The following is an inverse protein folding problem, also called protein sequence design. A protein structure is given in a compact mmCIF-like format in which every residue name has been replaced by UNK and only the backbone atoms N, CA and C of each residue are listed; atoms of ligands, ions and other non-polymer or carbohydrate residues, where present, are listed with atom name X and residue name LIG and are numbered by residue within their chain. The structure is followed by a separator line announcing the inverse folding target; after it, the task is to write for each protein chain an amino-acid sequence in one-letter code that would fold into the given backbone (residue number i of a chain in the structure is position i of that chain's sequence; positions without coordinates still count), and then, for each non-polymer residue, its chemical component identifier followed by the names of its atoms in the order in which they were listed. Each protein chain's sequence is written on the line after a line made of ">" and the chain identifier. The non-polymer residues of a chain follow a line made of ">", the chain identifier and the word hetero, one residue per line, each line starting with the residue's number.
data_IF_502327225716
#
_entry.id   IF_502327225716
#
_cell.length_a   1.000
_cell.length_b   1.000
_cell.length_c   1.000
_cell.angle_alpha   90.00
_cell.angle_beta   90.00
_cell.angle_gamma   90.00
#
_symmetry.space_group_name_H-M   'P 1'
#
loop_
_entity.id
_entity.type
_entity.pdbx_description
1 polymer ?
#
# COMPACT_ATOMS: atom_id res chain seq x y z
N UNK A 1 -18.18 -3.64 4.96
CA UNK A 1 -17.41 -2.22 5.06
C UNK A 1 -16.24 -2.73 4.08
N UNK A 2 -15.53 -1.78 3.15
CA UNK A 2 -14.30 -2.34 2.11
C UNK A 2 -15.57 -2.89 0.80
N UNK A 3 -16.66 -2.99 0.55
CA UNK A 3 -17.42 -3.91 -0.69
C UNK A 3 -16.70 -2.61 -1.44
N UNK A 4 -16.61 -1.17 -1.90
CA UNK A 4 -15.84 -0.67 -2.88
C UNK A 4 -14.56 -0.77 -3.42
N UNK A 5 -13.72 -1.09 -2.66
CA UNK A 5 -12.14 -1.22 -2.56
C UNK A 5 -12.07 -3.22 -2.97
N UNK A 6 -13.16 -4.13 -2.73
CA UNK A 6 -13.47 -5.37 -2.79
C UNK A 6 -13.38 -5.74 -4.43
N UNK A 7 -14.72 -4.78 -4.79
CA UNK A 7 -15.41 -4.29 -6.16
C UNK A 7 -14.11 -4.21 -7.39
N UNK A 8 -13.28 -3.30 -6.76
CA UNK A 8 -12.39 -2.64 -7.51
C UNK A 8 -11.12 -3.14 -7.88
N UNK A 9 -10.77 -4.40 -6.77
CA UNK A 9 -9.61 -4.98 -6.88
C UNK A 9 -10.37 -6.81 -8.35
N UNK A 10 -11.49 -6.78 -7.53
CA UNK A 10 -12.34 -8.02 -8.83
C UNK A 10 -11.67 -7.33 -10.21
N UNK A 11 -12.71 -5.96 -10.21
CA UNK A 11 -12.33 -5.63 -11.67
C UNK A 11 -11.05 -5.08 -12.04
N UNK A 12 -10.34 -4.93 -11.43
CA UNK A 12 -8.62 -4.82 -11.73
C UNK A 12 -8.17 -6.39 -11.81
N UNK A 13 -8.44 -7.52 -11.67
CA UNK A 13 -8.40 -8.82 -12.02
C UNK A 13 -8.55 -9.05 -13.45
N UNK A 14 -9.86 -8.40 -13.89
CA UNK A 14 -10.29 -8.81 -15.59
C UNK A 14 -9.44 -8.10 -15.76
N UNK A 15 -8.53 -7.27 -15.85
CA UNK A 15 -7.67 -6.49 -16.78
C UNK A 15 -6.69 -7.70 -17.90
N UNK A 16 -7.21 -7.73 -18.78
CA UNK A 16 -6.29 -8.26 -20.20
C UNK A 16 -4.73 -7.51 -20.20
N UNK A 17 -5.00 -6.15 -20.27
CA UNK A 17 -3.55 -5.49 -20.56
C UNK A 17 -2.67 -5.68 -19.30
N UNK A 18 -1.41 -6.03 -19.38
CA UNK A 18 -0.07 -6.30 -18.13
C UNK A 18 0.59 -4.58 -18.73
N UNK A 19 0.37 -3.95 -18.83
CA UNK A 19 0.87 -2.75 -18.87
C UNK A 19 0.89 -2.26 -17.20
N UNK A 20 2.63 -1.76 -17.61
CA UNK A 20 3.21 -1.13 -16.01
C UNK A 20 3.18 0.04 -15.65
N UNK A 21 2.29 0.77 -16.99
CA UNK A 21 1.89 2.41 -16.52
C UNK A 21 0.83 2.44 -15.38
N UNK A 22 1.50 3.33 -14.44
CA UNK A 22 0.75 3.74 -13.41
C UNK A 22 0.13 5.18 -13.83
N UNK A 23 -0.40 5.68 -13.37
CA UNK A 23 -0.85 7.34 -13.08
C UNK A 23 -0.09 8.05 -12.90
N UNK A 24 0.12 9.09 -13.11
CA UNK A 24 1.61 10.09 -12.43
C UNK A 24 0.48 10.73 -10.93
N UNK A 25 1.68 10.82 -9.77
CA UNK A 25 1.86 11.78 -8.65
C UNK A 25 2.37 12.43 -8.74
N UNK A 26 2.69 13.35 -7.90
CA UNK A 26 3.72 14.29 -7.44
C UNK A 26 4.12 14.28 -6.18
N UNK A 27 5.50 14.53 -5.41
CA UNK A 27 5.50 14.49 -4.36
C UNK A 27 7.02 16.04 -3.55
N UNK A 28 5.92 16.52 -2.78
CA UNK A 28 6.36 18.01 -2.24
C UNK A 28 7.30 18.02 -1.28
N UNK A 29 8.56 18.95 -0.11
CA UNK A 29 8.88 18.68 0.05
C UNK A 29 9.93 17.66 1.00
N UNK A 30 10.34 18.23 1.47
CA UNK A 30 11.59 17.37 2.65
C UNK A 30 11.60 16.53 3.51
N UNK A 31 10.77 16.78 4.48
CA UNK A 31 9.81 16.07 5.54
C UNK A 31 8.86 17.67 6.38
N UNK A 32 7.71 16.68 6.38
CA UNK A 32 7.04 15.28 6.26
C UNK A 32 6.99 15.90 4.68
N UNK A 33 6.90 14.77 3.89
CA UNK A 33 6.56 14.58 2.33
C UNK A 33 5.54 14.62 2.20
N UNK A 34 4.52 15.75 1.50
CA UNK A 34 3.36 15.55 0.92
C UNK A 34 3.38 14.87 -0.59
N UNK A 35 2.77 13.61 -0.48
CA UNK A 35 2.31 13.13 -1.92
C UNK A 35 1.13 13.45 -2.52
N UNK A 36 1.25 14.56 -3.40
CA UNK A 36 -0.17 14.88 -4.25
C UNK A 36 -0.78 14.13 -5.08
N UNK A 37 -1.98 13.29 -5.37
CA UNK A 37 -2.70 12.33 -6.12
C UNK A 37 -3.28 13.07 -6.95
N UNK A 38 -3.61 14.74 -6.82
CA UNK A 38 -4.54 15.35 -7.42
C UNK A 38 -4.01 15.07 -9.49
N UNK A 39 -2.63 15.01 -9.75
CA UNK A 39 -2.73 14.05 -11.07
C UNK A 39 -2.82 13.00 -11.48
N UNK A 40 -2.85 11.73 -10.43
CA UNK A 40 -3.49 10.75 -10.61
C UNK A 40 -5.20 10.76 -10.88
N UNK A 41 -5.91 11.47 -10.15
CA UNK A 41 -7.19 11.24 -10.29
C UNK A 41 -7.61 12.23 -11.60
N UNK A 42 -6.69 13.32 -11.94
CA UNK A 42 -7.81 13.84 -13.17
C UNK A 42 -7.25 12.87 -14.32
N UNK A 43 -6.18 12.00 -14.32
CA UNK A 43 -5.57 10.94 -15.16
C UNK A 43 -6.80 9.97 -15.28
N UNK A 44 -7.26 9.52 -14.25
CA UNK A 44 -8.90 8.46 -14.32
C UNK A 44 -9.91 9.48 -14.80
N UNK A 45 -9.77 10.22 -14.67
CA UNK A 45 -11.17 11.40 -15.13
C UNK A 45 -11.20 10.92 -16.25
N UNK A 46 -9.52 11.45 -16.74
CA UNK A 46 -9.94 11.59 -18.61
C UNK A 46 -9.91 10.13 -18.73
N UNK A 47 -9.62 8.94 -18.69
CA UNK A 47 -9.63 7.86 -19.25
C UNK A 47 -11.13 7.48 -19.02
N UNK A 48 -11.86 7.48 -17.68
CA UNK A 48 -13.09 7.63 -17.84
C UNK A 48 -13.82 8.56 -19.06
N UNK A 49 -13.80 9.68 -18.89
CA UNK A 49 -13.95 10.45 -20.66
C UNK A 49 -13.71 9.77 -21.85
N UNK A 50 -12.69 9.01 -21.94
CA UNK A 50 -12.00 8.11 -23.23
C UNK A 50 -12.83 7.04 -23.03
N UNK A 51 -13.58 6.32 -22.58
CA UNK A 51 -14.43 5.07 -22.26
C UNK A 51 -13.28 4.23 -22.11
N UNK A 52 -12.42 3.96 -21.86
CA UNK A 52 -11.33 2.75 -21.07
C UNK A 52 -11.93 2.43 -20.59
N UNK A 53 -11.82 1.08 -20.34
CA UNK A 53 -12.10 -0.51 -20.13
C UNK A 53 -11.68 -0.29 -18.47
N UNK A 54 -13.02 -0.26 -17.55
CA UNK A 54 -13.27 -0.04 -16.03
C UNK A 54 -12.06 -1.19 -15.20
N UNK A 55 -12.12 -2.24 -15.76
CA UNK A 55 -10.75 -3.10 -15.76
C UNK A 55 -9.14 -2.55 -15.69
N UNK A 56 -9.56 -2.09 -16.90
CA UNK A 56 -7.79 -1.36 -16.77
C UNK A 56 -7.71 -0.09 -16.16
N UNK A 57 -8.72 0.34 -16.02
CA UNK A 57 -8.34 2.00 -15.08
C UNK A 57 -8.51 1.40 -13.58
N UNK A 58 -8.76 0.27 -12.76
CA UNK A 58 -8.65 -0.12 -11.68
C UNK A 58 -7.41 -1.04 -11.90
N UNK A 59 -6.66 -1.77 -12.61
CA UNK A 59 -5.38 -2.35 -12.42
C UNK A 59 -4.51 -1.30 -12.18
N UNK A 60 -4.58 -0.13 -13.40
CA UNK A 60 -3.50 1.30 -13.44
C UNK A 60 -3.41 1.63 -11.82
N UNK A 61 -5.23 2.11 -11.46
CA UNK A 61 -4.93 2.48 -10.14
C UNK A 61 -4.37 1.72 -8.60
N UNK A 62 -4.09 0.27 -8.99
CA UNK A 62 -3.42 -0.45 -8.10
C UNK A 62 -1.82 -0.10 -8.02
N UNK A 63 -1.58 -0.67 -8.91
CA UNK A 63 -0.55 -0.24 -10.15
C UNK A 63 0.13 1.21 -8.91
N UNK A 64 -0.57 2.01 -9.25
CA UNK A 64 -0.41 3.74 -8.85
C UNK A 64 0.01 3.66 -7.73
N UNK A 65 -1.21 3.02 -6.84
CA UNK A 65 -1.01 3.54 -5.28
C UNK A 65 0.22 2.77 -4.30
N UNK A 66 0.39 1.66 -5.38
CA UNK A 66 1.87 0.36 -4.81
C UNK A 66 2.88 1.51 -4.99
N UNK A 67 3.05 2.43 -6.49
CA UNK A 67 4.37 3.03 -7.22
C UNK A 67 4.55 4.40 -6.18
N UNK A 68 3.39 4.91 -5.62
CA UNK A 68 3.06 6.15 -4.34
C UNK A 68 3.73 5.20 -2.57
N UNK A 69 2.86 4.53 -2.36
CA UNK A 69 3.78 4.06 -1.64
C UNK A 69 5.33 3.47 -1.40
N UNK A 70 5.49 2.96 -2.42
CA UNK A 70 7.21 2.51 -2.61
C UNK A 70 7.94 3.86 -2.73
N UNK A 71 7.59 4.94 -3.36
CA UNK A 71 8.04 6.16 -3.11
C UNK A 71 8.66 6.80 -2.20
N UNK A 72 7.03 6.56 -1.04
CA UNK A 72 7.49 7.23 0.25
C UNK A 72 8.08 6.52 1.27
N UNK A 73 8.29 4.96 0.83
CA UNK A 73 9.26 4.23 1.22
C UNK A 73 10.75 4.77 1.03
N UNK A 74 11.14 4.82 -0.23
CA UNK A 74 12.75 5.34 -0.69
C UNK A 74 12.63 7.12 -0.37
N UNK A 75 11.51 7.62 0.05
CA UNK A 75 12.08 9.34 0.58
C UNK A 75 12.14 8.64 2.13
N UNK A 76 11.40 8.10 2.85
CA UNK A 76 11.78 7.84 4.01
C UNK A 76 13.21 7.19 4.67
N UNK A 77 13.45 6.16 3.30
CA UNK A 77 14.78 5.56 3.05
C UNK A 77 15.81 7.15 3.68
N UNK A 78 16.54 7.81 2.52
CA UNK A 78 16.80 8.49 2.14
C UNK A 78 17.24 9.90 3.51
N UNK A 79 16.19 9.70 4.11
CA UNK A 79 16.04 10.47 5.44
C UNK A 79 16.64 9.93 6.23
N UNK A 80 16.14 8.85 6.11
CA UNK A 80 16.40 7.96 7.99
C UNK A 80 17.64 6.40 7.98
N UNK A 81 17.74 6.06 6.83
CA UNK A 81 18.71 5.27 6.72
C UNK A 81 17.66 3.65 6.67
N UNK A 82 16.77 3.95 6.97
CA UNK A 82 16.02 2.30 7.51
C UNK A 82 15.80 2.03 6.03
N UNK A 83 15.91 0.43 5.75
CA UNK A 83 15.73 -0.41 4.84
C UNK A 83 14.55 -1.81 5.11
N UNK A 84 13.95 -1.35 6.23
CA UNK A 84 13.29 -2.28 6.40
C UNK A 84 11.42 -1.87 6.65
N UNK A 85 10.72 -2.41 5.93
CA UNK A 85 9.49 -1.98 5.75
C UNK A 85 8.43 -3.11 6.39
N UNK A 86 7.67 -2.73 7.09
CA UNK A 86 6.50 -3.76 7.78
C UNK A 86 4.98 -3.29 7.19
N UNK A 87 4.59 -4.20 6.26
CA UNK A 87 3.32 -3.74 5.69
C UNK A 87 1.71 -4.53 6.13
N UNK A 88 1.13 -3.44 7.27
CA UNK A 88 -0.12 -4.11 7.90
C UNK A 88 -1.32 -3.06 7.97
N UNK A 89 -2.33 -3.50 8.35
CA UNK A 89 -3.52 -3.31 8.10
C UNK A 89 -4.77 -3.28 6.89
N UNK A 90 -5.82 -3.13 7.20
CA UNK A 90 -6.79 -3.61 6.37
C UNK A 90 -6.83 -3.68 4.68
N UNK A 91 -5.91 -2.43 4.46
CA UNK A 91 -5.99 -2.41 3.20
C UNK A 91 -4.93 -3.10 2.67
N UNK A 92 -4.37 -4.16 2.91
CA UNK A 92 -3.33 -5.31 2.45
C UNK A 92 -3.78 -6.82 2.76
N UNK A 93 -5.05 -6.65 2.84
CA UNK A 93 -6.03 -7.66 2.38
C UNK A 93 -6.65 -7.76 1.00
N UNK A 94 -6.00 -6.48 0.20
CA UNK A 94 -5.90 -6.34 -0.86
C UNK A 94 -4.78 -6.92 -1.51
N UNK A 95 -5.03 -8.08 -2.26
CA UNK A 95 -4.49 -9.18 -2.63
C UNK A 95 -3.16 -8.24 -4.09
N UNK A 96 -3.66 -7.71 -5.11
CA UNK A 96 -3.41 -7.27 -6.07
C UNK A 96 -2.31 -5.73 -5.36
N UNK A 97 -3.13 -5.05 -4.17
CA UNK A 97 -2.03 -4.06 -3.73
C UNK A 97 -0.70 -4.40 -3.33
N UNK A 98 -0.82 -5.26 -2.32
CA UNK A 98 -0.24 -5.97 -1.95
C UNK A 98 1.16 -6.66 -2.80
N UNK A 99 0.85 -7.34 -3.91
CA UNK A 99 1.52 -8.54 -4.31
C UNK A 99 2.31 -7.28 -5.42
N UNK A 100 1.77 -6.44 -5.75
CA UNK A 100 2.50 -5.38 -6.53
C UNK A 100 3.51 -4.37 -5.35
N UNK A 101 3.15 -4.14 -4.32
CA UNK A 101 3.88 -3.30 -3.45
C UNK A 101 5.36 -3.98 -2.65
N UNK A 102 4.92 -5.16 -2.34
CA UNK A 102 5.85 -6.00 -2.24
C UNK A 102 7.29 -6.10 -3.57
N UNK A 103 6.99 -6.59 -4.59
CA UNK A 103 7.79 -6.66 -6.01
C UNK A 103 8.33 -5.31 -5.89
N UNK A 104 7.67 -4.26 -5.77
CA UNK A 104 8.62 -2.90 -6.03
C UNK A 104 9.60 -2.30 -4.66
N UNK A 105 8.86 -2.78 -3.36
CA UNK A 105 10.06 -2.46 -2.96
C UNK A 105 11.15 -4.16 -2.58
N UNK A 106 10.96 -5.21 -2.91
CA UNK A 106 12.01 -5.89 -3.10
C UNK A 106 13.22 -5.96 -4.44
N UNK A 107 12.64 -5.00 -5.41
CA UNK A 107 13.54 -4.52 -6.16
C UNK A 107 13.94 -3.00 -6.02
N UNK A 108 13.56 -2.30 -5.03
CA UNK A 108 14.10 -0.86 -4.29
C UNK A 108 15.54 -1.81 -3.38
N UNK A 109 16.09 -3.17 -2.95
CA UNK A 109 16.20 -3.79 -2.01
C UNK A 109 15.96 -3.54 -0.57
N UNK A 110 15.21 -3.32 -0.33
CA UNK A 110 14.21 -3.02 1.02
C UNK A 110 13.61 -4.72 1.42
N UNK A 111 14.13 -4.50 2.69
CA UNK A 111 13.19 -6.13 3.66
C UNK A 111 12.13 -5.59 3.78
N UNK A 112 10.99 -6.31 3.28
CA UNK A 112 9.39 -6.39 3.72
C UNK A 112 9.10 -7.35 4.35
N UNK A 113 8.17 -7.03 5.48
CA UNK A 113 7.59 -8.13 6.38
C UNK A 113 6.30 -7.77 5.88
N UNK A 114 5.17 -8.83 6.38
CA UNK A 114 3.60 -8.74 6.15
C UNK A 114 3.48 -10.06 7.38
N UNK A 115 2.19 -9.61 7.40
CA UNK A 115 1.76 -10.58 8.40
C UNK A 115 1.19 -12.32 7.72
N UNK A 116 1.69 -12.71 8.25
CA UNK A 116 1.88 -14.49 8.28
C UNK A 116 1.08 -14.94 8.64
N UNK A 117 0.57 -14.82 10.55
CA UNK A 117 0.10 -15.82 11.44
C UNK A 117 -1.06 -15.39 11.85
N UNK A 118 -1.27 -13.89 11.56
CA UNK A 118 -2.11 -12.95 11.94
C UNK A 118 -3.11 -12.23 11.26
N UNK A 119 -4.38 -12.28 11.11
CA UNK A 119 -4.96 -11.06 9.81
C UNK A 119 -4.05 -9.79 10.09
N UNK A 120 -4.07 -8.91 9.04
CA UNK A 120 -3.71 -7.75 8.61
C UNK A 120 -4.14 -6.70 9.37
N UNK A 121 -5.64 -6.88 9.56
CA UNK A 121 -6.88 -6.09 9.91
C UNK A 121 -6.99 -6.07 11.56
N UNK A 122 -8.01 -5.07 11.87
CA UNK A 122 -8.12 -5.36 13.37
C UNK A 122 -8.27 -6.74 13.98
N UNK A 123 -8.75 -7.55 13.14
CA UNK A 123 -8.64 -8.93 14.06
C UNK A 123 -7.45 -9.17 14.52
N UNK A 124 -6.34 -8.57 14.09
CA UNK A 124 -5.30 -8.82 14.72
C UNK A 124 -5.01 -8.18 16.34
N UNK A 125 -5.90 -6.99 16.23
CA UNK A 125 -5.18 -5.87 17.38
C UNK A 125 -5.04 -6.59 18.85
N UNK A 126 -6.06 -7.97 19.21
CA UNK A 126 -6.45 -8.29 20.35
C UNK A 126 -5.02 -8.61 20.72
N UNK A 127 -4.69 -9.99 19.87
CA UNK A 127 -3.00 -10.24 19.87
C UNK A 127 -1.98 -9.55 19.85
N UNK A 128 -1.74 -8.29 19.41
CA UNK A 128 -1.00 -7.22 19.41
C UNK A 128 -1.19 -6.52 21.15
N UNK A 129 -2.23 -6.60 21.22
CA UNK A 129 -2.47 -5.41 23.14
C UNK A 129 -1.92 -7.11 23.78
N UNK A 130 -2.02 -8.02 24.09
CA UNK A 130 -1.83 -9.12 24.38
C UNK A 130 0.07 -9.25 24.51
N UNK A 131 0.61 -9.38 23.46
CA UNK A 131 1.39 -9.39 23.36
C UNK A 131 2.64 -8.13 23.93
N UNK A 132 1.87 -6.81 23.95
CA UNK A 132 2.43 -5.65 24.47
C UNK A 132 2.18 -5.95 26.11
N UNK A 133 1.22 -6.32 26.68
CA UNK A 133 1.09 -6.25 27.66
C UNK A 133 2.12 -7.78 28.48
N UNK A 134 2.22 -8.26 27.89
CA UNK A 134 3.28 -9.40 28.47
C UNK A 134 4.45 -8.88 28.27
N UNK A 135 4.98 -8.19 27.49
CA UNK A 135 6.49 -7.59 26.89
C UNK A 135 6.33 -6.66 28.37
N UNK A 136 5.63 -5.85 28.93
CA UNK A 136 5.77 -4.81 29.85
C UNK A 136 5.68 -5.50 31.23
N UNK A 137 5.09 -6.76 31.72
CA UNK A 137 5.24 -7.28 32.89
C UNK A 137 6.67 -8.43 32.81
N UNK A 138 7.19 -8.61 31.73
CA UNK A 138 8.57 -8.71 31.63
C UNK A 138 9.34 -8.15 32.10
N UNK A 139 9.12 -7.01 31.57
CA UNK A 139 10.13 -5.68 32.00
C UNK A 139 9.70 -5.17 33.34
N UNK A 140 9.44 -5.28 34.00
CA UNK A 140 8.76 -5.08 35.33
C UNK A 140 8.13 -3.29 35.67
N UNK A 141 7.47 -3.33 34.31
CA UNK A 141 6.62 -1.44 33.72
C UNK A 141 5.38 -2.01 33.89
N UNK A 142 5.05 -2.40 35.16
CA UNK A 142 3.97 -2.34 36.00
C UNK A 142 2.93 -0.76 35.89
N UNK A 143 2.06 -0.56 34.94
CA UNK A 143 1.65 0.92 35.00
C UNK A 143 2.00 1.64 36.22
#
# INVERSE_FOLDING_TARGET
>A
EGQAAIELEVQASQSTRKETDSYPFTSEGQAPTLLDVTPLIRAIVSDILLNVAVPEIAYRFHLSIAALLAHACDTTRAQTGLNIVALSGGVFQNRLLLEQLICRLEAMAFQVYVNQRVPPNDGGLSLGQIAIAAARLRAGNIL
#
